data_IF_512454197931
#
_entry.id   IF_512454197931
#
_cell.length_a   1.000
_cell.length_b   1.000
_cell.length_c   1.000
_cell.angle_alpha   90.00
_cell.angle_beta   90.00
_cell.angle_gamma   90.00
#
_symmetry.space_group_name_H-M   'P 1'
#
loop_
_entity.id
_entity.type
_entity.pdbx_description
1 polymer ?
#
# COMPACT_ATOMS: atom_id res chain seq x y z
N UNK A 1 -19.47 -9.60 22.46
CA UNK A 1 -17.71 -9.44 22.57
C UNK A 1 -17.20 -9.80 21.50
N UNK A 2 -16.14 -9.86 20.64
CA UNK A 2 -15.28 -10.40 19.66
C UNK A 2 -13.98 -10.26 20.23
N UNK A 3 -13.50 -11.91 20.19
CA UNK A 3 -12.06 -12.27 20.05
C UNK A 3 -11.52 -11.42 18.85
N UNK A 4 -9.79 -11.51 19.79
CA UNK A 4 -8.99 -11.02 18.52
C UNK A 4 -8.66 -11.54 17.63
N UNK A 5 -9.22 -12.84 17.58
CA UNK A 5 -9.63 -13.85 16.58
C UNK A 5 -10.86 -13.50 15.86
N UNK A 6 -11.29 -12.61 16.11
CA UNK A 6 -13.19 -12.28 15.18
C UNK A 6 -13.82 -13.28 15.80
N UNK A 7 -13.79 -14.00 16.65
CA UNK A 7 -15.06 -15.39 17.12
C UNK A 7 -15.83 -14.29 17.96
N UNK A 8 -17.22 -14.30 17.89
CA UNK A 8 -18.21 -13.77 18.21
C UNK A 8 -17.95 -14.73 20.33
N UNK A 9 -17.65 -13.90 20.99
CA UNK A 9 -16.95 -14.83 22.37
C UNK A 9 -18.68 -14.58 23.21
N UNK A 10 -19.14 -13.55 23.51
CA UNK A 10 -19.77 -13.23 24.16
C UNK A 10 -21.20 -12.22 23.78
N UNK A 11 -22.38 -12.79 24.08
CA UNK A 11 -23.61 -12.00 23.46
C UNK A 11 -24.55 -11.16 24.90
N UNK A 12 -24.97 -10.16 25.14
CA UNK A 12 -25.54 -9.53 26.22
C UNK A 12 -26.87 -10.09 26.42
N UNK A 13 -27.10 -10.91 27.19
CA UNK A 13 -28.40 -11.74 27.68
C UNK A 13 -28.39 -12.79 27.25
N UNK A 14 -27.44 -13.46 26.34
CA UNK A 14 -27.70 -14.51 25.52
C UNK A 14 -28.34 -15.67 25.89
N UNK A 15 -28.31 -15.60 27.05
CA UNK A 15 -29.53 -16.62 27.80
C UNK A 15 -30.98 -16.63 27.59
N UNK A 16 -30.95 -15.62 27.99
CA UNK A 16 -32.32 -14.91 28.50
C UNK A 16 -33.04 -14.43 26.53
N UNK A 17 -32.80 -14.01 26.65
CA UNK A 17 -33.20 -13.49 24.99
C UNK A 17 -32.76 -14.59 23.41
N UNK A 18 -31.94 -15.05 23.56
CA UNK A 18 -31.49 -16.10 22.49
C UNK A 18 -31.79 -18.08 22.80
N UNK A 19 -31.26 -17.76 24.05
CA UNK A 19 -30.75 -19.52 24.46
C UNK A 19 -30.35 -20.51 23.28
N UNK A 20 -30.33 -21.40 23.02
CA UNK A 20 -29.16 -21.92 21.69
C UNK A 20 -29.50 -22.01 20.66
N UNK A 21 -30.64 -21.05 20.47
CA UNK A 21 -31.01 -20.70 19.01
C UNK A 21 -30.09 -19.84 17.80
N UNK A 22 -29.19 -19.36 18.96
CA UNK A 22 -27.76 -18.99 18.24
C UNK A 22 -26.74 -19.43 18.40
N UNK A 23 -26.58 -19.85 16.70
CA UNK A 23 -25.08 -20.26 16.50
C UNK A 23 -24.19 -19.47 16.48
N UNK A 24 -23.26 -18.97 17.82
CA UNK A 24 -21.75 -17.90 17.70
C UNK A 24 -21.00 -18.53 16.87
N UNK A 25 -20.77 -19.62 16.80
CA UNK A 25 -20.03 -20.15 15.64
C UNK A 25 -19.96 -19.48 13.90
N UNK A 26 -21.33 -19.57 13.54
CA UNK A 26 -21.91 -18.91 11.84
C UNK A 26 -21.75 -17.26 12.25
N UNK A 27 -21.13 -16.57 13.09
CA UNK A 27 -21.36 -15.07 13.83
C UNK A 27 -19.90 -14.41 13.97
N UNK A 28 -19.20 -14.93 13.39
CA UNK A 28 -17.77 -14.45 13.65
C UNK A 28 -17.85 -13.06 12.80
N UNK A 29 -16.71 -12.11 12.94
CA UNK A 29 -16.62 -11.13 11.79
C UNK A 29 -16.11 -11.17 11.04
N UNK A 30 -16.25 -10.76 10.12
CA UNK A 30 -15.75 -11.20 8.42
C UNK A 30 -14.85 -11.03 8.11
N UNK A 31 -14.15 -12.09 8.05
CA UNK A 31 -12.72 -11.88 7.97
C UNK A 31 -12.13 -11.90 6.91
N UNK A 32 -10.75 -11.44 6.27
CA UNK A 32 -10.72 -11.38 5.02
C UNK A 32 -9.82 -11.81 4.24
N UNK A 33 -10.08 -12.47 3.30
CA UNK A 33 -10.12 -13.89 2.74
C UNK A 33 -8.30 -14.77 3.08
N UNK A 34 -7.64 -13.26 2.46
CA UNK A 34 -6.10 -13.24 2.24
C UNK A 34 -5.70 -12.58 2.77
N UNK A 35 -4.25 -12.90 3.45
CA UNK A 35 -3.59 -12.19 4.35
C UNK A 35 -2.38 -12.72 4.29
N UNK A 36 -1.38 -11.80 3.63
CA UNK A 36 0.01 -11.84 2.85
C UNK A 36 1.16 -11.25 3.11
N UNK A 37 2.57 -11.36 3.79
CA UNK A 37 3.51 -10.64 3.69
C UNK A 37 4.42 -10.76 2.81
N UNK A 38 5.16 -9.33 2.51
CA UNK A 38 6.14 -9.17 1.27
C UNK A 38 7.19 -8.43 2.87
N UNK A 39 8.26 -9.31 2.99
CA UNK A 39 9.19 -8.75 3.59
C UNK A 39 8.94 -7.77 4.80
N UNK A 40 7.72 -7.84 5.79
CA UNK A 40 7.15 -7.46 6.76
C UNK A 40 5.92 -6.09 6.67
N UNK A 41 5.71 -6.00 5.08
CA UNK A 41 4.89 -5.22 4.58
C UNK A 41 3.53 -6.10 4.34
N UNK A 42 2.65 -5.86 5.00
CA UNK A 42 1.49 -6.61 5.05
C UNK A 42 0.19 -6.23 4.12
N UNK A 43 -0.35 -7.40 3.31
CA UNK A 43 -1.34 -7.12 2.20
C UNK A 43 -2.59 -7.81 2.64
N UNK A 44 -3.82 -7.55 2.42
CA UNK A 44 -4.64 -7.88 2.17
C UNK A 44 -5.41 -8.53 0.55
N UNK A 45 -6.07 -9.40 0.82
CA UNK A 45 -6.76 -9.30 -0.35
C UNK A 45 -8.44 -9.88 -0.14
N UNK A 46 -9.58 -9.52 -0.83
CA UNK A 46 -11.00 -10.15 -0.67
C UNK A 46 -11.29 -11.45 -1.19
N UNK A 47 -10.59 -11.16 -2.68
CA UNK A 47 -10.50 -12.42 -3.23
C UNK A 47 -9.93 -13.79 -3.19
N UNK A 48 -10.65 -14.75 -3.12
CA UNK A 48 -9.98 -15.92 -2.65
C UNK A 48 -9.10 -16.24 -3.39
N UNK A 49 -9.50 -16.49 -4.85
CA UNK A 49 -8.93 -17.38 -6.15
C UNK A 49 -8.17 -16.00 -6.81
N UNK A 50 -7.58 -14.67 -6.29
CA UNK A 50 -6.33 -13.89 -6.39
C UNK A 50 -4.88 -14.79 -6.34
N UNK A 51 -4.17 -14.67 -7.52
CA UNK A 51 -2.63 -14.92 -7.13
C UNK A 51 -2.07 -14.80 -5.93
N UNK A 52 -1.30 -15.40 -5.44
CA UNK A 52 -0.23 -15.30 -4.05
C UNK A 52 0.59 -13.56 -4.32
N UNK A 53 0.73 -13.07 -3.56
CA UNK A 53 1.40 -11.63 -3.16
C UNK A 53 2.44 -11.47 -3.74
N UNK A 54 3.37 -12.46 -4.18
CA UNK A 54 4.32 -12.65 -4.76
C UNK A 54 4.28 -12.53 -6.04
N UNK A 55 3.57 -13.38 -6.56
CA UNK A 55 3.03 -13.42 -7.85
C UNK A 55 2.10 -12.08 -8.53
N UNK A 56 1.11 -11.71 -7.64
CA UNK A 56 1.12 -10.09 -8.09
C UNK A 56 2.07 -9.22 -8.47
N UNK A 57 2.95 -9.63 -7.20
CA UNK A 57 4.38 -7.79 -7.24
C UNK A 57 5.10 -8.41 -8.57
N UNK A 58 5.00 -9.74 -8.68
CA UNK A 58 5.98 -10.25 -10.42
C UNK A 58 6.97 -9.55 -10.50
N UNK A 59 7.27 -8.74 -11.59
CA UNK A 59 8.64 -8.37 -11.98
C UNK A 59 9.23 -7.12 -10.96
N UNK A 60 8.40 -6.84 -10.38
CA UNK A 60 8.11 -5.20 -9.65
C UNK A 60 9.14 -6.00 -8.41
N UNK A 61 8.58 -7.26 -7.56
CA UNK A 61 9.53 -7.36 -6.61
C UNK A 61 11.01 -7.51 -6.65
N UNK A 62 11.51 -7.92 -8.01
CA UNK A 62 12.86 -7.98 -8.22
C UNK A 62 13.22 -6.84 -7.93
N UNK A 63 13.02 -5.44 -8.14
CA UNK A 63 13.67 -3.89 -8.01
C UNK A 63 13.06 -3.72 -6.52
N UNK A 64 12.41 -4.69 -6.30
CA UNK A 64 12.03 -3.80 -4.24
C UNK A 64 12.95 -4.95 -3.57
N UNK A 65 13.36 -6.22 -3.50
CA UNK A 65 13.89 -7.47 -3.03
C UNK A 65 15.62 -6.49 -2.30
N UNK A 66 16.38 -5.08 -2.98
CA UNK A 66 17.47 -5.28 -2.67
C UNK A 66 17.29 -3.87 -1.66
N UNK A 67 15.75 -3.23 -1.19
CA UNK A 67 15.63 -2.49 -0.34
C UNK A 67 14.91 -2.89 0.65
N UNK A 68 13.87 -4.34 0.71
CA UNK A 68 13.29 -4.74 1.51
C UNK A 68 13.41 -5.70 2.44
N UNK A 69 14.92 -6.51 1.64
CA UNK A 69 15.36 -7.68 1.99
C UNK A 69 16.48 -7.56 2.45
N UNK A 70 17.22 -7.33 1.50
CA UNK A 70 18.71 -7.60 1.33
C UNK A 70 19.75 -6.42 2.30
N UNK A 71 18.85 -5.27 2.83
CA UNK A 71 19.28 -4.24 3.39
C UNK A 71 18.89 -4.56 5.09
N UNK A 72 18.65 -5.86 5.21
CA UNK A 72 18.62 -6.15 6.67
C UNK A 72 17.11 -6.05 7.35
N UNK A 73 15.86 -5.55 5.97
CA UNK A 73 14.70 -5.38 6.41
C UNK A 73 14.41 -4.01 6.48
N UNK A 74 12.83 -3.69 6.55
CA UNK A 74 12.55 -2.20 6.75
C UNK A 74 11.88 -2.29 7.90
N UNK A 75 11.50 -0.87 8.80
CA UNK A 75 10.02 -0.93 9.46
C UNK A 75 9.83 0.50 9.07
N UNK A 76 7.91 0.21 9.31
CA UNK A 76 7.21 1.16 9.24
C UNK A 76 6.87 2.28 10.29
N UNK A 77 7.69 3.76 10.07
CA UNK A 77 7.21 4.62 11.42
C UNK A 77 6.28 5.49 11.67
N UNK A 78 5.08 5.30 12.48
CA UNK A 78 3.84 5.62 12.88
C UNK A 78 3.55 6.68 14.08
N UNK A 79 2.86 7.58 14.04
CA UNK A 79 1.21 7.11 13.72
C UNK A 79 1.21 7.83 12.01
N UNK A 80 1.09 7.11 10.85
CA UNK A 80 0.75 8.05 9.71
C UNK A 80 0.28 9.50 9.65
N UNK A 81 0.40 10.50 9.27
CA UNK A 81 -0.45 11.55 8.34
C UNK A 81 -1.28 11.57 7.99
N UNK A 82 -2.60 11.78 8.24
CA UNK A 82 -3.96 11.99 7.54
C UNK A 82 -4.32 12.95 7.28
N UNK A 83 -4.42 12.87 5.56
CA UNK A 83 -5.13 14.44 5.11
C UNK A 83 -6.27 14.39 4.16
N UNK A 84 -7.04 14.55 3.91
CA UNK A 84 -8.16 14.72 2.74
C UNK A 84 -7.64 15.61 1.80
N UNK A 85 -7.73 15.24 0.17
CA UNK A 85 -7.50 15.68 -0.59
C UNK A 85 -8.71 16.09 -1.08
N UNK A 86 -8.91 16.42 -2.41
CA UNK A 86 -10.08 16.68 -3.57
C UNK A 86 -9.63 16.19 -4.37
N UNK A 87 -9.00 14.84 -4.79
CA UNK A 87 -8.74 14.28 -6.16
C UNK A 87 -9.18 12.99 -6.20
N UNK A 88 -8.58 12.14 -7.39
CA UNK A 88 -9.22 10.91 -7.16
C UNK A 88 -8.10 10.69 -6.69
N UNK A 89 -7.84 8.58 -6.01
CA UNK A 89 -6.85 7.98 -5.82
C UNK A 89 -5.68 7.53 -7.15
N UNK A 90 -6.99 7.68 -8.46
CA UNK A 90 -5.64 7.45 -9.51
C UNK A 90 -4.84 8.45 -9.61
N UNK A 91 -4.98 10.02 -9.33
CA UNK A 91 -3.97 10.92 -9.97
C UNK A 91 -2.54 10.77 -9.41
N UNK A 92 -2.61 10.82 -7.63
CA UNK A 92 -1.70 9.90 -6.97
C UNK A 92 -0.73 8.95 -7.47
N UNK A 93 -1.41 7.95 -7.85
CA UNK A 93 -1.04 6.77 -8.55
C UNK A 93 -0.56 6.44 -9.50
N UNK A 94 -0.45 7.49 -10.57
CA UNK A 94 0.26 7.12 -11.65
C UNK A 94 1.14 8.52 -11.44
N UNK A 95 0.90 9.55 -10.91
CA UNK A 95 2.17 10.65 -10.40
C UNK A 95 3.31 9.46 -9.78
N UNK A 96 2.87 9.44 -9.12
CA UNK A 96 4.25 8.09 -8.30
C UNK A 96 4.76 6.73 -9.07
N UNK A 97 3.88 6.54 -9.92
CA UNK A 97 4.31 4.85 -10.81
C UNK A 97 5.23 5.37 -12.04
N UNK A 98 5.40 6.16 -11.80
CA UNK A 98 6.43 6.99 -13.38
C UNK A 98 6.08 8.21 -13.49
N UNK A 99 5.58 9.11 -13.70
CA UNK A 99 5.92 10.69 -13.82
C UNK A 99 6.99 10.97 -13.34
N UNK A 100 8.38 11.10 -14.07
CA UNK A 100 9.32 11.77 -13.32
C UNK A 100 9.42 13.20 -14.31
N UNK A 101 8.31 13.30 -15.16
CA UNK A 101 8.35 14.38 -15.88
C UNK A 101 7.72 15.71 -15.40
N UNK A 102 6.89 15.46 -14.44
CA UNK A 102 6.40 17.24 -13.71
C UNK A 102 7.26 17.13 -12.67
N UNK A 103 8.46 16.29 -12.32
CA UNK A 103 9.45 16.92 -11.15
C UNK A 103 9.95 18.12 -11.29
N UNK A 104 10.81 18.55 -12.44
CA UNK A 104 11.59 19.87 -12.35
C UNK A 104 10.14 20.81 -12.63
N UNK A 105 9.14 21.13 -13.21
CA UNK A 105 8.36 21.99 -13.76
C UNK A 105 7.51 22.26 -12.23
N UNK A 106 6.93 20.99 -11.61
CA UNK A 106 5.69 21.39 -10.72
C UNK A 106 6.49 21.41 -9.36
N UNK A 107 8.12 20.80 -8.79
CA UNK A 107 8.77 21.06 -7.93
C UNK A 107 9.90 21.91 -7.99
N UNK A 108 9.67 22.95 -9.27
CA UNK A 108 10.72 24.00 -9.49
C UNK A 108 11.25 24.68 -8.21
N UNK A 109 10.31 25.63 -7.33
CA UNK A 109 10.62 26.11 -5.99
C UNK A 109 11.34 24.96 -4.81
N UNK A 110 10.73 24.13 -5.13
CA UNK A 110 11.15 23.11 -4.02
C UNK A 110 12.74 23.00 -4.21
N UNK A 111 12.97 22.50 -5.55
CA UNK A 111 14.78 22.16 -6.09
C UNK A 111 15.48 23.28 -6.23
N UNK A 112 15.09 24.98 -6.14
CA UNK A 112 15.59 25.29 -6.10
C UNK A 112 15.91 25.59 -4.73
N UNK A 113 14.99 25.84 -3.46
CA UNK A 113 15.10 25.98 -1.72
C UNK A 113 16.24 25.06 -1.37
N UNK A 114 15.83 23.86 -1.93
CA UNK A 114 16.18 22.93 -1.45
C UNK A 114 18.02 22.49 -1.35
N UNK A 115 18.49 23.18 -2.64
CA UNK A 115 19.83 22.61 -2.38
C UNK A 115 20.29 21.70 -2.58
N UNK A 116 19.70 20.47 -3.04
CA UNK A 116 20.01 19.16 -3.42
C UNK A 116 20.69 18.45 -4.97
N UNK A 117 21.16 17.50 -4.94
CA UNK A 117 21.90 16.75 -5.58
C UNK A 117 20.75 17.37 -6.97
N UNK A 118 19.82 17.48 -6.97
CA UNK A 118 18.30 17.47 -7.94
C UNK A 118 18.37 19.11 -8.13
N UNK A 119 18.52 19.95 -7.76
CA UNK A 119 18.40 21.29 -7.98
C UNK A 119 18.44 21.53 -9.27
N UNK A 120 19.55 21.44 -10.46
CA UNK A 120 19.82 20.94 -11.59
C UNK A 120 18.56 20.91 -12.47
N UNK A 121 17.68 20.29 -12.18
CA UNK A 121 16.05 19.68 -12.61
C UNK A 121 15.31 20.94 -13.03
N UNK A 122 15.69 21.86 -12.07
CA UNK A 122 14.67 22.88 -11.76
C UNK A 122 14.13 23.50 -13.09
N UNK A 123 13.16 23.59 -13.35
CA UNK A 123 12.38 24.43 -14.38
C UNK A 123 12.32 23.32 -16.11
N UNK A 124 12.99 22.14 -16.17
CA UNK A 124 13.11 21.15 -17.11
C UNK A 124 13.91 22.19 -18.04
N UNK A 125 15.03 22.59 -17.62
CA UNK A 125 15.82 23.12 -18.74
C UNK A 125 16.65 22.66 -19.43
N UNK A 126 16.44 20.76 -19.30
CA UNK A 126 17.45 19.89 -19.86
C UNK A 126 16.58 18.91 -20.10
N UNK A 127 16.85 17.98 -21.67
CA UNK A 127 16.04 16.87 -21.53
C UNK A 127 16.62 16.20 -20.21
N UNK A 128 15.44 15.15 -19.89
CA UNK A 128 16.20 14.05 -19.40
C UNK A 128 16.98 13.06 -20.25
N UNK A 129 18.12 12.21 -19.10
CA UNK A 129 18.77 11.14 -20.01
C UNK A 129 18.38 10.64 -20.42
N UNK A 130 18.87 10.06 -21.67
CA UNK A 130 17.73 8.75 -22.21
C UNK A 130 18.05 7.43 -21.84
N UNK A 131 16.54 6.95 -21.39
CA UNK A 131 16.00 5.61 -20.49
C UNK A 131 16.14 6.37 -19.13
N UNK A 132 16.08 7.65 -18.52
CA UNK A 132 15.07 8.14 -17.53
C UNK A 132 13.80 7.93 -17.05
N UNK A 133 12.81 7.43 -18.14
CA UNK A 133 11.52 7.03 -17.76
C UNK A 133 11.39 5.75 -17.09
N UNK A 134 11.07 5.58 -15.97
CA UNK A 134 11.04 4.03 -15.62
C UNK A 134 9.55 4.58 -15.27
N UNK A 135 8.83 3.43 -15.18
CA UNK A 135 6.82 3.07 -15.41
C UNK A 135 6.71 1.50 -14.58
N UNK A 136 6.71 1.30 -13.37
CA UNK A 136 6.53 -0.07 -12.89
C UNK A 136 5.11 -0.61 -12.56
N UNK A 137 4.69 -1.49 -13.36
CA UNK A 137 3.48 -1.76 -13.39
C UNK A 137 3.26 -3.22 -12.70
N UNK A 138 2.24 -3.55 -12.06
CA UNK A 138 1.89 -5.39 -12.25
C UNK A 138 1.22 -5.82 -13.03
N UNK A 139 1.40 -7.08 -13.56
CA UNK A 139 0.35 -8.01 -14.74
C UNK A 139 -1.24 -7.69 -14.39
N UNK A 140 -1.09 -6.87 -13.36
CA UNK A 140 -2.85 -6.98 -12.48
C UNK A 140 -3.18 -5.59 -12.42
N UNK A 141 -2.41 -4.22 -12.98
CA UNK A 141 -2.88 -2.97 -12.88
C UNK A 141 -1.39 -2.54 -12.37
#
# INVERSE_FOLDING_TARGET
GFGSNGELQSVPFEKELYGESLNKKCMGLREVARVESFHGFIYGCFDQEAPPLMDYLGDAAWYLEPIFKHSGGLELIGPPGKVIIKANWKAPAENFVGDAYHVGWTHASSLRSGQSIFSSLAGNAVLPLEGAGLQMTSKYG
#
